data_IF_468388067553
#
_entry.id   IF_468388067553
#
_cell.length_a   1.000
_cell.length_b   1.000
_cell.length_c   1.000
_cell.angle_alpha   90.00
_cell.angle_beta   90.00
_cell.angle_gamma   90.00
#
_symmetry.space_group_name_H-M   'P 1'
#
loop_
_entity.id
_entity.type
_entity.pdbx_description
1 polymer ?
#
# COMPACT_ATOMS: atom_id res chain seq x y z
N UNK A 1 -4.50 18.35 5.35
CA UNK A 1 -5.37 17.06 5.43
C UNK A 1 -3.79 16.20 4.41
N UNK A 2 -4.65 15.94 3.14
CA UNK A 2 -3.86 14.36 2.49
C UNK A 2 -2.21 14.61 2.51
N UNK A 3 -1.02 15.77 2.73
CA UNK A 3 0.04 15.79 2.90
C UNK A 3 0.21 15.07 4.15
N UNK A 4 -0.13 15.25 5.39
CA UNK A 4 -0.74 15.18 6.80
C UNK A 4 -0.62 13.44 6.77
N UNK A 5 -1.08 12.44 6.15
CA UNK A 5 -1.73 11.60 5.86
C UNK A 5 -0.36 11.07 5.25
N UNK A 6 0.37 11.26 4.18
CA UNK A 6 1.52 11.01 2.97
C UNK A 6 2.54 10.86 3.76
N UNK A 7 2.70 11.41 4.85
CA UNK A 7 3.83 11.83 5.35
C UNK A 7 4.15 10.18 5.75
N UNK A 8 3.04 9.97 6.36
CA UNK A 8 3.62 7.93 6.32
C UNK A 8 3.67 7.13 5.62
N UNK A 9 3.81 7.34 4.56
CA UNK A 9 4.03 6.93 3.70
C UNK A 9 5.63 7.33 2.99
N UNK A 10 6.28 8.43 2.94
CA UNK A 10 7.43 9.34 2.63
C UNK A 10 8.25 8.59 3.72
N UNK A 11 7.63 8.82 4.78
CA UNK A 11 9.23 8.48 6.16
C UNK A 11 9.21 7.03 6.18
N UNK A 12 8.69 5.99 5.81
CA UNK A 12 8.83 4.27 5.20
C UNK A 12 10.43 4.55 5.41
N UNK A 13 10.96 5.14 4.53
CA UNK A 13 12.39 5.10 3.82
C UNK A 13 13.04 5.23 4.85
N UNK A 14 13.31 6.20 5.74
CA UNK A 14 14.00 6.81 7.16
C UNK A 14 14.28 5.71 8.33
N UNK A 15 13.73 4.14 8.21
CA UNK A 15 14.02 3.24 8.52
C UNK A 15 15.22 2.43 8.55
N UNK A 16 15.72 2.48 7.69
CA UNK A 16 17.26 1.95 7.81
C UNK A 16 18.12 2.30 8.56
N UNK A 17 18.23 3.89 8.37
CA UNK A 17 18.50 5.29 8.78
C UNK A 17 18.36 5.14 10.48
N UNK A 18 16.98 4.97 10.67
CA UNK A 18 16.43 4.53 12.60
C UNK A 18 17.24 3.39 12.80
N UNK A 19 17.30 2.47 12.27
CA UNK A 19 18.08 0.91 12.43
C UNK A 19 19.60 1.48 12.74
N UNK A 20 20.32 2.12 11.52
CA UNK A 20 21.55 2.19 11.86
C UNK A 20 22.01 2.85 13.62
N UNK A 21 21.34 4.06 13.45
CA UNK A 21 21.02 4.72 14.62
C UNK A 21 21.03 4.50 16.14
N UNK A 22 19.76 2.92 16.13
CA UNK A 22 19.62 2.11 16.96
C UNK A 22 20.79 1.11 17.60
N UNK A 23 21.34 0.56 16.66
CA UNK A 23 23.16 0.06 16.51
C UNK A 23 23.93 0.55 16.95
N UNK A 24 24.24 1.81 16.88
CA UNK A 24 25.40 2.35 17.08
C UNK A 24 25.15 2.72 18.69
N UNK A 25 23.91 3.00 19.11
CA UNK A 25 23.48 2.94 20.48
C UNK A 25 23.00 2.22 21.21
N UNK A 26 23.40 0.85 20.99
CA UNK A 26 23.55 -0.74 21.79
C UNK A 26 22.12 -0.83 21.82
N UNK A 27 21.18 -0.28 21.17
CA UNK A 27 20.00 0.11 22.41
C UNK A 27 18.94 -1.53 20.99
N UNK A 28 19.65 -2.98 21.67
CA UNK A 28 19.30 -4.26 21.02
C UNK A 28 18.10 -4.49 21.62
N UNK A 29 17.02 -4.18 22.09
CA UNK A 29 15.40 -5.16 22.53
C UNK A 29 14.95 -3.49 22.17
N UNK A 30 14.10 -3.46 21.59
CA UNK A 30 12.32 -2.73 21.49
C UNK A 30 11.62 -3.23 21.06
N UNK A 31 10.44 -3.40 22.00
CA UNK A 31 9.05 -3.88 21.24
C UNK A 31 8.19 -3.06 20.29
N UNK A 32 8.05 -3.47 19.52
CA UNK A 32 7.36 -2.73 18.13
C UNK A 32 6.21 -2.53 18.43
N UNK A 33 5.64 -2.58 19.25
CA UNK A 33 3.91 -2.84 19.45
C UNK A 33 3.76 -1.49 20.33
N UNK A 34 4.73 -1.65 21.46
CA UNK A 34 4.87 -0.45 22.48
C UNK A 34 5.11 0.95 21.37
N UNK A 35 6.13 0.83 20.58
CA UNK A 35 6.60 1.99 19.58
C UNK A 35 4.99 2.78 18.59
N UNK A 36 4.68 1.33 18.58
CA UNK A 36 3.08 2.00 17.27
C UNK A 36 1.99 2.19 18.56
N UNK A 37 2.13 1.90 20.07
CA UNK A 37 1.20 2.65 21.00
C UNK A 37 1.15 3.75 20.96
N UNK A 38 2.72 4.26 20.93
CA UNK A 38 3.15 5.44 21.42
C UNK A 38 2.59 6.26 20.10
N UNK A 39 3.16 6.00 19.13
CA UNK A 39 2.69 6.65 17.25
C UNK A 39 1.18 7.11 17.06
N UNK A 40 -0.06 5.79 18.10
CA UNK A 40 -1.06 6.64 17.98
C UNK A 40 -1.87 7.19 18.87
N UNK A 41 -1.18 7.01 20.21
CA UNK A 41 -1.86 7.92 21.66
C UNK A 41 -1.31 9.53 21.20
N UNK A 42 -0.47 9.74 20.55
CA UNK A 42 -0.09 11.12 19.96
C UNK A 42 -1.79 11.71 19.34
N UNK A 43 -2.35 11.33 18.84
CA UNK A 43 -3.06 11.51 17.69
C UNK A 43 -4.21 12.31 18.74
N UNK A 44 -4.24 11.51 20.01
CA UNK A 44 -5.69 11.54 20.93
C UNK A 44 -5.28 12.72 22.14
N UNK A 45 -3.87 13.16 21.91
CA UNK A 45 -3.51 14.57 22.86
C UNK A 45 -4.15 15.66 22.25
N UNK A 46 -4.76 16.02 20.95
CA UNK A 46 -4.86 17.79 20.26
C UNK A 46 -6.45 17.46 20.68
N UNK A 47 -6.76 18.49 21.25
CA UNK A 47 -7.92 18.98 22.15
C UNK A 47 -8.74 19.85 21.39
N UNK A 48 -10.14 20.37 21.38
CA UNK A 48 -11.02 21.57 20.73
C UNK A 48 -9.89 22.74 20.32
N UNK A 49 -9.88 22.79 21.77
CA UNK A 49 -9.08 24.19 21.71
C UNK A 49 -7.65 24.43 21.66
N UNK A 50 -6.63 23.43 21.29
CA UNK A 50 -5.64 23.22 21.13
C UNK A 50 -5.12 24.25 20.44
N UNK A 51 -4.00 24.93 20.01
CA UNK A 51 -3.33 26.00 18.82
C UNK A 51 -3.44 25.02 17.84
N UNK A 52 -3.73 25.68 16.69
CA UNK A 52 -4.04 25.22 15.09
C UNK A 52 -2.92 24.84 14.95
N UNK A 53 -1.25 25.51 15.01
CA UNK A 53 -0.62 25.06 14.29
C UNK A 53 0.51 23.51 15.45
N UNK A 54 0.32 23.81 16.91
CA UNK A 54 0.51 22.85 17.58
C UNK A 54 -0.12 21.54 17.52
N UNK A 55 -1.42 21.40 17.05
CA UNK A 55 -2.21 20.11 16.42
C UNK A 55 -2.01 19.52 14.79
N UNK A 56 -1.31 20.55 13.85
CA UNK A 56 -0.74 20.09 12.99
C UNK A 56 0.78 19.29 12.79
N UNK A 57 1.80 19.88 13.85
CA UNK A 57 2.88 19.97 14.39
C UNK A 57 2.77 18.27 14.84
N UNK A 58 2.11 18.35 15.75
CA UNK A 58 1.39 16.65 16.73
C UNK A 58 1.43 15.60 15.68
N UNK A 59 0.26 15.90 14.26
CA UNK A 59 -0.45 15.21 13.80
C UNK A 59 0.91 14.76 12.75
N UNK A 60 1.75 15.53 12.18
CA UNK A 60 3.09 15.26 11.11
C UNK A 60 3.55 14.88 11.94
N UNK A 61 3.86 14.67 13.36
CA UNK A 61 5.23 14.07 14.01
C UNK A 61 4.62 12.33 14.11
N UNK A 62 3.41 12.42 14.88
CA UNK A 62 2.54 11.14 14.89
C UNK A 62 2.90 10.80 13.71
N UNK A 63 2.21 10.78 12.39
CA UNK A 63 2.58 10.12 11.33
C UNK A 63 3.80 10.21 10.53
N UNK A 64 4.72 11.08 10.99
CA UNK A 64 6.59 10.29 10.80
C UNK A 64 6.84 8.97 11.49
N UNK A 65 6.23 8.81 12.72
CA UNK A 65 6.74 8.04 13.70
C UNK A 65 5.97 6.99 13.28
N UNK A 66 4.68 6.82 13.08
CA UNK A 66 3.29 5.67 12.34
C UNK A 66 4.27 4.92 11.15
N UNK A 67 4.97 5.91 9.82
CA UNK A 67 5.49 5.14 9.12
C UNK A 67 6.77 4.56 9.27
N UNK A 68 7.79 5.43 10.25
CA UNK A 68 9.07 4.58 10.47
C UNK A 68 8.60 3.44 11.29
N UNK A 69 7.86 3.66 11.94
CA UNK A 69 7.40 1.66 13.16
C UNK A 69 6.88 0.47 12.65
N UNK A 70 5.71 1.31 11.79
CA UNK A 70 5.19 -0.02 10.70
C UNK A 70 6.42 -0.51 9.59
N UNK A 71 7.16 0.21 9.47
CA UNK A 71 8.46 0.12 8.07
C UNK A 71 9.28 -1.15 9.18
N UNK A 72 9.88 -0.84 10.50
CA UNK A 72 10.13 -1.52 11.15
C UNK A 72 9.39 -3.05 11.35
N UNK A 73 8.50 -3.13 11.49
CA UNK A 73 7.72 -4.07 12.08
C UNK A 73 7.62 -5.13 11.21
N UNK A 74 7.77 -4.84 9.65
CA UNK A 74 7.64 -5.79 8.60
C UNK A 74 9.32 -6.51 8.20
N UNK A 75 10.62 -5.29 9.14
CA UNK A 75 11.68 -5.92 8.71
C UNK A 75 12.00 -6.30 9.60
N UNK A 76 11.49 -7.43 10.67
CA UNK A 76 12.84 -8.50 11.50
C UNK A 76 11.57 -8.39 12.91
N UNK A 77 10.74 -8.89 12.59
CA UNK A 77 10.42 -9.92 13.46
C UNK A 77 11.24 -11.27 14.06
N UNK A 78 12.17 -11.33 15.03
CA UNK A 78 12.00 -12.80 15.02
C UNK A 78 11.30 -13.17 16.21
N UNK A 79 10.95 -14.36 16.28
CA UNK A 79 10.58 -15.21 17.08
C UNK A 79 10.83 -15.99 17.52
N UNK A 80 11.72 -15.96 18.73
CA UNK A 80 12.26 -16.53 19.56
C UNK A 80 13.86 -17.19 18.87
N UNK A 81 14.23 -16.28 18.43
CA UNK A 81 15.38 -17.03 17.88
C UNK A 81 15.89 -17.62 16.49
N UNK A 82 14.53 -18.03 15.69
CA UNK A 82 14.13 -18.50 14.75
C UNK A 82 13.61 -17.40 13.66
N UNK A 83 14.61 -16.96 12.33
CA UNK A 83 14.05 -16.48 11.22
C UNK A 83 12.76 -16.92 10.50
N UNK A 84 11.98 -16.44 10.64
CA UNK A 84 10.94 -16.71 9.99
C UNK A 84 11.22 -17.00 8.19
N UNK A 85 11.37 -18.32 7.86
CA UNK A 85 11.84 -18.54 6.22
C UNK A 85 11.05 -18.23 5.87
N UNK A 86 10.93 -16.77 5.03
CA UNK A 86 9.57 -16.37 4.77
C UNK A 86 9.63 -16.21 3.03
N UNK A 87 9.58 -16.71 2.87
CA UNK A 87 9.73 -17.29 0.92
C UNK A 87 8.00 -17.33 0.61
N UNK A 88 6.98 -17.35 1.71
CA UNK A 88 5.18 -17.23 1.22
C UNK A 88 5.22 -15.61 1.74
N UNK A 89 6.00 -14.95 2.39
CA UNK A 89 5.77 -13.75 3.15
C UNK A 89 5.40 -12.50 2.02
N UNK A 90 5.65 -12.76 1.12
CA UNK A 90 5.69 -11.55 0.13
C UNK A 90 4.22 -10.99 -0.45
N UNK A 91 3.36 -12.32 -1.08
CA UNK A 91 2.11 -12.25 -1.16
C UNK A 91 1.38 -12.21 0.06
N UNK A 92 1.20 -12.93 1.40
CA UNK A 92 0.89 -12.55 2.24
C UNK A 92 0.66 -10.39 2.94
N UNK A 93 1.84 -10.48 2.82
CA UNK A 93 1.75 -9.37 3.83
C UNK A 93 1.20 -8.01 2.43
N UNK A 94 1.14 -8.32 1.17
CA UNK A 94 0.60 -7.56 -0.39
C UNK A 94 -1.00 -7.76 0.27
N UNK A 95 -1.42 -9.21 0.53
CA UNK A 95 -2.61 -9.65 0.94
C UNK A 95 -3.03 -8.88 1.82
N UNK A 96 -2.83 -8.66 3.27
CA UNK A 96 -2.99 -8.65 4.46
C UNK A 96 -2.99 -7.17 4.43
N UNK A 97 -2.30 -6.29 3.58
CA UNK A 97 -2.65 -4.86 3.11
C UNK A 97 -3.38 -4.59 2.48
N UNK A 98 -3.92 -5.15 1.39
CA UNK A 98 -4.99 -4.86 0.60
C UNK A 98 -6.22 -4.85 1.64
N UNK A 99 -6.42 -6.04 2.34
CA UNK A 99 -7.63 -6.62 3.10
C UNK A 99 -7.92 -5.28 4.55
N UNK A 100 -6.72 -5.07 4.81
CA UNK A 100 -6.50 -3.73 6.00
C UNK A 100 -7.17 -2.53 5.44
N UNK A 101 -6.35 -1.81 4.31
CA UNK A 101 -6.81 -1.34 3.24
C UNK A 101 -8.47 -1.14 3.34
N UNK A 102 -9.05 -2.35 2.91
CA UNK A 102 -10.37 -2.26 2.85
C UNK A 102 -11.44 -2.55 4.06
N UNK A 103 -10.54 -3.29 5.29
CA UNK A 103 -11.45 -3.01 6.38
C UNK A 103 -11.62 -1.79 7.04
N UNK A 104 -10.22 -0.71 6.77
CA UNK A 104 -10.26 0.81 7.39
C UNK A 104 -11.46 1.55 6.34
N UNK A 105 -11.44 1.05 5.09
CA UNK A 105 -13.03 2.14 4.30
C UNK A 105 -14.14 1.47 4.81
N UNK A 106 -14.42 0.08 5.04
CA UNK A 106 -16.29 -0.33 6.05
C UNK A 106 -15.88 0.57 7.52
N UNK A 107 -14.96 0.50 7.89
CA UNK A 107 -15.03 0.93 9.32
C UNK A 107 -15.07 2.54 9.39
N UNK A 108 -14.77 2.99 8.42
CA UNK A 108 -15.16 4.67 8.25
C UNK A 108 -16.31 4.96 7.69
N UNK A 109 -17.38 4.04 6.33
CA UNK A 109 -18.46 4.44 5.75
C UNK A 109 -19.16 3.96 7.03
N UNK A 110 -18.74 2.61 8.43
CA UNK A 110 -19.89 2.58 9.20
C UNK A 110 -19.62 3.73 10.42
N UNK A 111 -18.89 4.13 10.60
CA UNK A 111 -18.46 5.35 11.81
C UNK A 111 -19.76 6.42 11.27
N UNK A 112 -19.34 6.47 9.86
CA UNK A 112 -20.01 7.98 9.23
C UNK A 112 -21.20 7.55 9.23
N UNK A 113 -21.65 6.70 9.21
CA UNK A 113 -23.45 6.63 9.20
C UNK A 113 -23.85 6.75 10.40
N UNK A 114 -23.01 5.89 11.56
CA UNK A 114 -23.69 6.42 13.17
C UNK A 114 -23.48 7.69 13.36
N UNK A 115 -22.41 8.44 13.22
CA UNK A 115 -22.48 9.54 13.63
C UNK A 115 -22.23 10.90 13.34
N UNK A 116 -22.76 12.17 13.60
CA UNK A 116 -23.11 13.18 12.91
C UNK A 116 -21.67 14.15 12.74
N UNK A 117 -22.14 14.55 11.32
CA UNK A 117 -20.07 15.45 11.11
C UNK A 117 -19.96 15.91 11.97
N UNK A 118 -21.01 16.82 12.86
CA UNK A 118 -20.20 17.54 13.60
C UNK A 118 -19.90 16.91 14.87
N UNK A 119 -20.01 16.02 15.41
CA UNK A 119 -19.69 14.83 16.38
C UNK A 119 -17.93 14.52 15.99
N UNK A 120 -18.20 14.16 14.69
CA UNK A 120 -16.50 13.89 13.98
C UNK A 120 -15.90 15.00 13.82
N UNK A 121 -15.91 16.13 13.55
CA UNK A 121 -15.57 17.40 13.84
C UNK A 121 -14.98 17.81 14.86
N UNK A 122 -15.77 17.67 16.08
CA UNK A 122 -15.02 18.04 17.45
C UNK A 122 -14.29 17.11 18.03
N UNK A 123 -13.76 16.09 17.51
CA UNK A 123 -12.91 14.99 18.19
C UNK A 123 -13.33 13.84 18.42
N UNK A 124 -14.72 13.48 17.59
CA UNK A 124 -15.24 12.17 17.35
C UNK A 124 -14.12 11.31 16.57
N UNK A 125 -13.53 11.94 15.33
CA UNK A 125 -12.72 10.57 15.12
C UNK A 125 -11.33 9.98 15.82
N UNK A 126 -11.05 10.54 17.37
CA UNK A 126 -10.43 9.94 17.83
C UNK A 126 -10.66 8.62 18.67
N UNK A 127 -12.39 8.01 18.29
CA UNK A 127 -12.60 6.81 18.55
C UNK A 127 -11.64 5.93 17.59
N UNK A 128 -11.24 6.34 16.43
CA UNK A 128 -10.63 5.04 15.49
C UNK A 128 -9.40 4.99 15.85
N UNK A 129 -8.43 5.87 16.67
CA UNK A 129 -7.30 5.36 17.10
C UNK A 129 -7.10 5.17 18.65
N UNK A 130 -8.26 4.94 19.36
CA UNK A 130 -8.51 4.56 20.67
C UNK A 130 -8.74 2.74 20.25
N UNK A 131 -9.83 2.30 19.22
CA UNK A 131 -10.27 1.00 18.41
C UNK A 131 -8.69 0.17 18.44
N UNK A 132 -7.68 1.25 17.78
CA UNK A 132 -6.46 0.25 17.14
C UNK A 132 -5.63 0.44 18.07
N UNK A 133 -5.56 1.15 19.25
CA UNK A 133 -4.86 0.70 20.48
C UNK A 133 -5.28 -0.10 21.20
N UNK A 134 -6.49 -0.44 21.64
CA UNK A 134 -6.77 -1.40 21.79
C UNK A 134 -6.53 -2.60 21.63
N UNK A 135 -6.86 -3.03 20.02
CA UNK A 135 -6.46 -4.59 19.24
C UNK A 135 -5.22 -4.39 19.34
N UNK A 136 -3.96 -3.38 19.67
CA UNK A 136 -2.36 -3.59 19.40
C UNK A 136 -2.11 -4.02 20.92
N UNK A 137 -2.90 -3.56 21.92
CA UNK A 137 -3.04 -4.10 23.86
C UNK A 137 -3.37 -5.13 23.87
N UNK A 138 -4.07 -5.91 23.02
CA UNK A 138 -4.72 -7.43 23.02
C UNK A 138 -4.11 -8.18 22.26
N UNK A 139 -3.27 -8.19 21.31
CA UNK A 139 -2.05 -8.26 20.65
C UNK A 139 -0.67 -8.42 21.45
N UNK A 140 -0.58 -7.56 22.02
CA UNK A 140 0.56 -7.33 23.15
C UNK A 140 0.67 -8.90 24.42
N UNK A 141 -1.00 -8.74 24.92
CA UNK A 141 -1.26 -9.99 25.63
C UNK A 141 -1.03 -11.00 25.20
N UNK A 142 -1.70 -11.62 24.28
CA UNK A 142 -1.95 -12.61 23.53
C UNK A 142 -0.20 -13.16 23.18
N UNK A 143 0.39 -12.44 22.66
CA UNK A 143 2.06 -12.62 22.43
C UNK A 143 2.93 -12.77 24.04
N UNK A 144 2.30 -12.14 25.16
CA UNK A 144 2.85 -12.13 25.93
C UNK A 144 2.20 -13.69 26.77
N UNK A 145 1.24 -13.71 26.94
CA UNK A 145 0.63 -14.48 27.71
C UNK A 145 0.57 -16.61 27.12
N UNK A 146 -0.31 -15.85 25.89
CA UNK A 146 -0.58 -17.15 24.95
C UNK A 146 0.76 -17.79 24.48
N UNK A 147 1.72 -17.37 23.71
CA UNK A 147 2.84 -17.30 22.61
C UNK A 147 3.95 -17.56 23.55
N UNK A 148 3.89 -17.04 25.36
CA UNK A 148 5.09 -16.53 26.14
C UNK A 148 6.77 -15.96 25.28
N UNK A 149 6.38 -15.39 23.93
CA UNK A 149 7.13 -15.07 23.12
C UNK A 149 7.06 -13.40 24.02
N UNK A 150 8.97 -13.20 23.72
CA UNK A 150 9.21 -11.48 23.59
C UNK A 150 9.03 -10.88 22.23
N UNK A 151 8.73 -9.94 21.85
CA UNK A 151 8.95 -9.35 20.28
C UNK A 151 9.79 -8.35 20.30
N UNK A 152 10.79 -8.51 20.02
CA UNK A 152 12.25 -7.90 20.05
C UNK A 152 12.48 -7.84 18.56
N UNK A 153 12.68 -6.35 18.45
CA UNK A 153 13.44 -6.15 16.88
C UNK A 153 15.12 -6.46 17.79
N UNK A 154 15.35 -7.78 16.38
CA UNK A 154 16.46 -8.08 16.13
C UNK A 154 17.23 -7.56 15.01
N UNK A 155 18.09 -6.38 14.74
CA UNK A 155 18.40 -6.32 13.65
C UNK A 155 19.86 -6.67 13.28
N UNK A 156 19.27 -7.85 12.41
CA UNK A 156 20.28 -8.43 11.40
C UNK A 156 20.32 -7.70 10.09
N UNK A 157 21.33 -7.16 9.87
CA UNK A 157 21.22 -6.51 8.37
C UNK A 157 22.30 -7.29 7.94
N UNK A 158 22.04 -7.70 6.87
CA UNK A 158 22.56 -9.12 5.99
C UNK A 158 23.02 -8.11 5.33
N UNK A 159 24.62 -7.49 5.00
CA UNK A 159 25.47 -6.63 4.32
C UNK A 159 25.31 -7.21 2.73
N UNK A 160 24.82 -8.72 2.36
CA UNK A 160 24.96 -9.34 1.02
C UNK A 160 24.74 -9.29 -0.22
N UNK A 161 23.75 -8.29 -0.05
CA UNK A 161 23.74 -7.58 -1.57
C UNK A 161 23.32 -6.28 -1.39
N UNK A 162 24.17 -5.11 -2.37
CA UNK A 162 23.61 -3.69 -2.52
C UNK A 162 22.58 -3.96 -3.41
N UNK A 163 21.59 -3.28 -2.46
CA UNK A 163 20.17 -2.58 -3.44
C UNK A 163 20.24 -1.87 -4.30
N UNK A 164 19.73 -2.61 -5.71
CA UNK A 164 20.20 -1.81 -7.27
C UNK A 164 18.75 -0.70 -7.07
N UNK A 165 18.83 0.60 -6.52
CA UNK A 165 17.51 1.49 -6.39
C UNK A 165 17.04 1.44 -7.85
N UNK A 166 18.02 1.71 -9.28
CA UNK A 166 17.33 1.80 -10.47
C UNK A 166 16.38 0.32 -11.01
N UNK A 167 16.76 -0.58 -10.23
CA UNK A 167 16.34 -1.81 -11.03
C UNK A 167 15.27 -1.94 -10.06
N UNK A 168 15.70 -1.38 -8.75
CA UNK A 168 13.86 -1.73 -8.01
C UNK A 168 12.78 -0.39 -7.87
N UNK A 169 12.79 0.36 -8.69
CA UNK A 169 12.13 1.60 -8.92
C UNK A 169 11.31 1.14 -10.47
N UNK A 170 11.69 0.31 -11.26
CA UNK A 170 11.34 -0.23 -12.63
C UNK A 170 10.64 -1.57 -12.13
N UNK A 171 10.78 -2.18 -11.21
CA UNK A 171 9.91 -3.73 -10.95
C UNK A 171 8.72 -2.87 -9.99
N UNK A 172 9.12 -1.56 -8.92
CA UNK A 172 7.84 -1.11 -8.22
C UNK A 172 7.18 -0.11 -8.96
N UNK A 173 7.28 0.03 -10.39
CA UNK A 173 5.97 0.54 -10.89
C UNK A 173 4.70 -0.07 -11.62
N UNK A 174 4.96 -1.18 -11.30
CA UNK A 174 3.94 -2.08 -11.50
C UNK A 174 2.82 -1.69 -10.62
N UNK A 175 3.17 -1.59 -9.06
CA UNK A 175 2.23 -1.79 -7.84
C UNK A 175 2.10 -0.69 -7.79
N UNK A 176 2.39 0.05 -8.47
CA UNK A 176 1.78 1.83 -8.20
C UNK A 176 0.70 1.74 -8.72
N UNK A 177 0.20 0.84 -9.52
CA UNK A 177 -1.03 0.87 -10.32
C UNK A 177 -2.15 0.38 -9.25
N UNK A 178 -2.15 -1.27 -8.59
CA UNK A 178 -3.04 -1.64 -7.25
C UNK A 178 -3.23 -0.76 -6.33
N UNK A 179 -2.12 0.25 -6.00
CA UNK A 179 -1.63 1.21 -4.56
C UNK A 179 -2.48 2.58 -5.49
N UNK A 180 -2.64 2.99 -6.67
CA UNK A 180 -3.62 4.25 -7.07
C UNK A 180 -4.98 3.61 -7.11
N UNK A 181 -5.49 2.62 -7.75
CA UNK A 181 -7.02 2.06 -7.59
C UNK A 181 -7.41 2.47 -6.71
N UNK A 182 -6.49 1.26 -5.63
CA UNK A 182 -6.65 1.46 -3.88
C UNK A 182 -7.12 3.40 -3.45
N UNK A 183 -5.99 4.23 -3.93
CA UNK A 183 -6.49 5.17 -3.50
C UNK A 183 -7.43 6.22 -4.08
N UNK A 184 -7.91 5.89 -5.21
CA UNK A 184 -8.96 6.12 -5.91
C UNK A 184 -10.24 6.13 -5.45
N UNK A 185 -10.37 4.50 -5.07
CA UNK A 185 -11.86 3.91 -3.65
C UNK A 185 -11.39 4.48 -2.65
N UNK A 186 -10.54 4.93 -1.94
CA UNK A 186 -10.30 5.50 -0.89
C UNK A 186 -11.09 6.87 -0.80
N UNK A 187 -10.41 7.65 -1.91
CA UNK A 187 -10.78 9.03 -1.84
C UNK A 187 -11.97 9.59 -2.38
N UNK A 188 -12.98 8.19 -3.26
CA UNK A 188 -14.02 8.61 -4.11
C UNK A 188 -15.38 9.00 -2.65
N UNK A 189 -14.65 8.98 -1.42
CA UNK A 189 -15.87 9.42 -0.45
C UNK A 189 -15.73 11.18 -0.20
N UNK A 190 -14.44 11.31 -0.51
CA UNK A 190 -14.06 12.92 -0.31
C UNK A 190 -13.82 13.79 -1.53
N UNK A 191 -13.71 13.05 -2.35
CA UNK A 191 -13.55 13.88 -3.75
C UNK A 191 -14.48 14.37 -4.05
N UNK A 192 -15.69 13.75 -3.91
CA UNK A 192 -17.03 13.84 -5.22
C UNK A 192 -17.21 15.19 -5.00
N UNK A 193 -16.82 15.94 -4.43
CA UNK A 193 -17.17 17.59 -4.05
C UNK A 193 -16.24 18.17 -4.76
N UNK A 194 -14.73 18.32 -5.24
CA UNK A 194 -13.94 18.74 -5.39
C UNK A 194 -13.24 18.30 -7.02
N UNK A 195 -14.22 17.45 -7.66
CA UNK A 195 -13.14 16.47 -8.66
C UNK A 195 -13.59 17.58 -9.78
N UNK A 196 -13.36 17.12 -10.86
CA UNK A 196 -14.44 18.19 -12.46
C UNK A 196 -15.57 16.97 -12.49
N UNK A 197 -16.67 17.32 -12.73
CA UNK A 197 -17.55 16.70 -12.77
C UNK A 197 -17.90 14.97 -13.97
N UNK A 198 -17.19 15.60 -15.18
CA UNK A 198 -16.86 14.59 -15.75
C UNK A 198 -15.80 13.40 -15.12
N UNK A 199 -15.40 13.96 -14.25
CA UNK A 199 -14.56 12.48 -13.57
C UNK A 199 -15.22 12.32 -12.47
N UNK A 200 -15.97 12.21 -11.92
CA UNK A 200 -17.02 11.97 -10.69
C UNK A 200 -17.62 10.45 -10.79
N UNK A 201 -17.48 10.33 -12.11
CA UNK A 201 -18.23 8.89 -12.63
C UNK A 201 -17.01 7.97 -12.18
N UNK A 202 -15.43 8.27 -12.95
CA UNK A 202 -14.70 7.57 -12.21
C UNK A 202 -14.21 7.41 -10.88
N UNK A 203 -14.04 8.54 -10.29
CA UNK A 203 -14.07 8.59 -8.50
C UNK A 203 -15.05 7.27 -8.26
N UNK A 204 -16.14 7.25 -8.57
CA UNK A 204 -17.09 6.44 -8.17
C UNK A 204 -16.60 4.80 -8.30
N UNK A 205 -15.40 5.13 -7.81
CA UNK A 205 -14.97 3.50 -7.29
C UNK A 205 -15.27 2.43 -6.48
N UNK A 206 -16.39 1.89 -6.46
CA UNK A 206 -17.10 1.07 -5.80
C UNK A 206 -16.66 0.04 -4.82
N UNK A 207 -16.99 -0.60 -3.73
CA UNK A 207 -16.10 -1.33 -3.16
C UNK A 207 -16.49 -2.57 -3.75
N UNK A 208 -17.12 -3.16 -4.86
CA UNK A 208 -16.97 -3.49 -5.65
C UNK A 208 -15.70 -4.25 -6.52
N UNK A 209 -15.16 -2.83 -7.05
CA UNK A 209 -14.31 -3.22 -8.05
C UNK A 209 -12.75 -3.87 -6.68
N UNK A 210 -12.71 -2.96 -5.40
CA UNK A 210 -12.33 -3.59 -4.76
C UNK A 210 -11.99 -4.94 -4.14
N UNK A 211 -13.06 -5.56 -3.82
CA UNK A 211 -13.23 -6.49 -4.05
C UNK A 211 -13.17 -7.71 -4.83
N UNK A 212 -13.15 -7.05 -5.60
CA UNK A 212 -12.76 -8.03 -7.32
C UNK A 212 -11.61 -7.89 -7.36
N UNK A 213 -10.53 -7.11 -6.84
CA UNK A 213 -9.66 -7.58 -6.96
C UNK A 213 -8.23 -8.06 -5.82
N UNK A 214 -9.06 -8.18 -4.84
CA UNK A 214 -9.00 -9.06 -3.49
C UNK A 214 -9.25 -10.41 -4.22
N UNK A 215 -10.22 -10.88 -4.51
CA UNK A 215 -10.95 -12.03 -5.11
C UNK A 215 -10.21 -13.01 -6.17
N UNK A 216 -10.02 -12.13 -6.87
CA UNK A 216 -8.82 -12.29 -8.25
C UNK A 216 -7.63 -12.75 -8.08
N UNK A 217 -7.18 -11.49 -6.89
CA UNK A 217 -5.41 -12.36 -6.56
C UNK A 217 -5.63 -12.98 -5.79
N UNK A 218 -6.76 -14.07 -4.68
CA UNK A 218 -6.70 -15.27 -3.84
C UNK A 218 -6.70 -16.51 -5.34
N UNK A 219 -7.48 -16.18 -6.34
CA UNK A 219 -7.61 -17.30 -7.48
C UNK A 219 -6.52 -17.39 -8.38
N UNK A 220 -6.38 -16.55 -8.54
CA UNK A 220 -4.77 -16.40 -9.71
C UNK A 220 -3.58 -16.83 -9.28
N UNK A 221 -3.31 -16.19 -7.74
CA UNK A 221 -2.05 -17.08 -6.87
C UNK A 221 -1.71 -18.14 -7.60
N UNK A 222 -2.39 -18.76 -6.88
CA UNK A 222 -2.02 -20.62 -6.89
C UNK A 222 -2.42 -21.17 -8.08
N UNK A 223 -3.37 -20.34 -9.20
CA UNK A 223 -3.42 -20.97 -10.47
C UNK A 223 -1.81 -20.16 -11.34
N UNK A 224 -1.19 -19.85 -11.06
CA UNK A 224 -0.24 -18.96 -11.57
C UNK A 224 0.72 -19.66 -10.86
N UNK A 225 0.93 -19.89 -9.79
CA UNK A 225 2.13 -21.39 -9.54
C UNK A 225 2.13 -22.57 -9.91
N UNK A 226 1.01 -22.66 -10.37
CA UNK A 226 0.65 -24.04 -11.05
C UNK A 226 1.44 -24.16 -12.37
N UNK A 227 1.14 -23.23 -13.41
CA UNK A 227 1.26 -22.72 -14.51
C UNK A 227 3.57 -22.43 -14.47
N UNK A 228 3.70 -22.22 -13.43
CA UNK A 228 4.66 -21.59 -12.91
C UNK A 228 5.43 -20.20 -13.08
N UNK A 229 5.63 -19.66 -12.26
CA UNK A 229 6.14 -18.31 -11.95
C UNK A 229 6.25 -17.49 -13.75
N UNK A 230 7.52 -17.72 -13.77
CA UNK A 230 7.90 -17.31 -14.92
C UNK A 230 6.98 -17.00 -16.25
N UNK A 231 6.09 -18.13 -16.56
CA UNK A 231 5.13 -17.92 -17.60
C UNK A 231 4.21 -17.46 -17.26
N UNK A 232 3.40 -17.33 -16.41
CA UNK A 232 2.39 -16.26 -15.38
C UNK A 232 3.06 -15.16 -15.43
N UNK A 233 3.94 -14.51 -15.30
CA UNK A 233 4.45 -13.00 -15.50
C UNK A 233 4.60 -12.94 -16.82
N UNK A 234 4.49 -13.58 -17.80
CA UNK A 234 4.69 -13.25 -19.57
C UNK A 234 3.45 -13.40 -19.56
N UNK A 235 2.25 -14.40 -19.45
CA UNK A 235 0.80 -14.46 -20.07
C UNK A 235 0.58 -13.18 -19.16
N UNK A 236 0.39 -12.53 -17.93
CA UNK A 236 -0.32 -11.38 -17.51
C UNK A 236 0.05 -10.02 -18.03
N UNK A 237 1.53 -10.09 -18.63
CA UNK A 237 1.79 -8.75 -18.88
C UNK A 237 1.57 -8.66 -20.46
N UNK A 238 1.15 -10.10 -21.32
CA UNK A 238 0.98 -9.89 -22.70
C UNK A 238 -0.89 -9.71 -22.33
N UNK A 239 -1.22 -10.46 -21.66
CA UNK A 239 -2.84 -10.13 -21.67
C UNK A 239 -3.37 -8.95 -21.36
N UNK A 240 -2.63 -8.18 -20.65
CA UNK A 240 -2.73 -6.56 -20.18
C UNK A 240 -2.88 -5.55 -21.43
N UNK A 241 -1.48 -6.27 -22.17
CA UNK A 241 -0.96 -5.68 -23.10
C UNK A 241 -1.91 -5.65 -24.34
N UNK A 242 -2.86 -6.65 -24.89
CA UNK A 242 -3.51 -7.40 -26.02
C UNK A 242 -4.99 -6.54 -25.61
N UNK A 243 -6.17 -6.58 -24.29
CA UNK A 243 -6.97 -6.29 -23.75
C UNK A 243 -6.54 -4.18 -23.60
N UNK A 244 -5.69 -3.79 -23.32
CA UNK A 244 -5.51 -2.49 -23.21
C UNK A 244 -5.38 -2.07 -24.31
N UNK A 245 -5.05 -2.30 -25.72
CA UNK A 245 -4.78 -2.07 -26.96
C UNK A 245 -6.27 -1.95 -27.40
N UNK A 246 -6.32 -3.37 -27.60
CA UNK A 246 -7.77 -3.48 -28.18
C UNK A 246 -9.14 -2.40 -27.74
N UNK A 247 -9.06 -2.19 -25.96
CA UNK A 247 -9.83 -1.42 -25.58
C UNK A 247 -9.27 0.60 -25.84
N UNK A 248 -8.09 0.64 -26.08
CA UNK A 248 -7.63 1.87 -26.69
C UNK A 248 -8.72 2.38 -28.12
N UNK A 249 -8.99 1.76 -28.81
CA UNK A 249 -9.86 1.78 -29.83
C UNK A 249 -11.25 1.83 -30.04
N UNK A 250 -11.71 1.54 -28.56
CA UNK A 250 -13.35 1.59 -28.44
C UNK A 250 -13.98 3.01 -28.76
N UNK A 251 -14.38 3.42 -28.95
CA UNK A 251 -15.06 4.59 -28.76
C UNK A 251 -15.93 4.64 -26.83
N UNK A 252 -15.77 5.52 -26.03
CA UNK A 252 -15.87 5.91 -24.81
C UNK A 252 -16.97 6.54 -24.23
N UNK A 253 -17.95 6.64 -25.23
CA UNK A 253 -18.88 7.94 -25.02
C UNK A 253 -20.02 7.29 -24.72
N UNK A 254 -20.29 5.98 -24.07
CA UNK A 254 -21.04 5.69 -22.93
C UNK A 254 -21.01 5.87 -21.63
N UNK A 255 -21.66 5.65 -21.02
CA UNK A 255 -21.73 5.53 -19.37
C UNK A 255 -20.81 4.43 -18.73
N UNK A 256 -21.09 3.24 -19.85
CA UNK A 256 -20.93 1.67 -19.76
C UNK A 256 -19.07 1.46 -19.90
N UNK A 257 -18.99 2.89 -20.61
CA UNK A 257 -17.18 2.59 -20.46
C UNK A 257 -16.22 3.19 -19.34
N UNK A 258 -17.02 3.79 -18.28
CA UNK A 258 -16.34 3.93 -17.53
C UNK A 258 -16.50 2.59 -16.23
N UNK A 259 -17.88 1.99 -16.38
CA UNK A 259 -17.80 0.70 -15.45
C UNK A 259 -16.75 -0.23 -15.90
N UNK A 260 -16.93 -0.49 -17.19
CA UNK A 260 -15.78 -1.24 -18.00
C UNK A 260 -14.30 -1.14 -17.66
N UNK A 261 -13.99 0.75 -17.68
CA UNK A 261 -12.35 0.59 -17.17
C UNK A 261 -12.06 0.33 -15.72
N UNK A 262 -13.40 0.69 -14.49
CA UNK A 262 -13.19 0.78 -13.04
C UNK A 262 -12.85 -1.14 -13.25
N UNK A 263 -13.48 -2.13 -14.08
CA UNK A 263 -13.82 -3.66 -14.17
C UNK A 263 -12.12 -4.03 -14.51
N UNK A 264 -11.82 -3.08 -15.83
CA UNK A 264 -10.09 -3.34 -16.23
C UNK A 264 -9.34 -2.97 -15.26
N UNK A 265 -8.62 -1.79 -14.48
CA UNK A 265 -8.57 -1.51 -13.21
C UNK A 265 -8.22 -2.29 -12.29
N UNK A 266 -9.39 -3.31 -11.71
CA UNK A 266 -9.54 -3.88 -10.79
C UNK A 266 -8.74 -5.39 -11.19
N UNK A 267 -8.25 -5.75 -12.53
CA UNK A 267 -8.11 -7.24 -12.61
C UNK A 267 -6.36 -6.46 -12.79
N UNK A 268 -6.14 -5.57 -13.74
CA UNK A 268 -4.62 -5.24 -13.59
C UNK A 268 -4.27 -4.92 -12.20
N UNK A 269 -4.39 -4.36 -11.09
CA UNK A 269 -4.80 -4.41 -10.08
C UNK A 269 -4.15 -5.59 -9.55
N UNK A 270 -5.25 -7.01 -9.13
CA UNK A 270 -4.46 -8.01 -9.07
C UNK A 270 -3.31 -8.69 -9.85
N UNK A 271 -3.42 -8.80 -11.03
CA UNK A 271 -2.37 -9.59 -11.77
C UNK A 271 -1.21 -8.39 -11.74
N UNK A 272 -0.98 -6.91 -11.40
CA UNK A 272 0.31 -6.35 -10.97
C UNK A 272 0.90 -6.86 -9.58
N UNK A 273 0.17 -7.03 -8.28
CA UNK A 273 0.53 -7.48 -7.49
C UNK A 273 1.22 -9.01 -7.45
N UNK A 274 0.46 -9.78 -8.14
CA UNK A 274 1.15 -11.15 -8.47
C UNK A 274 1.93 -11.11 -9.45
N UNK A 275 2.77 -10.54 -10.18
CA UNK A 275 3.41 -10.20 -10.97
C UNK A 275 4.96 -9.66 -10.22
N UNK A 276 5.01 -8.82 -9.60
CA UNK A 276 5.63 -8.35 -8.91
C UNK A 276 6.27 -9.03 -7.77
N UNK A 277 5.21 -9.81 -6.82
CA UNK A 277 5.38 -10.99 -6.35
C UNK A 277 6.55 -12.32 -6.70
N UNK A 278 6.04 -12.56 -7.97
CA UNK A 278 7.04 -13.62 -8.85
C UNK A 278 8.40 -13.26 -9.67
N UNK A 279 7.78 -11.80 -9.66
CA UNK A 279 9.52 -10.97 -10.34
C UNK A 279 10.56 -11.11 -8.84
N UNK A 280 10.27 -10.84 -7.82
CA UNK A 280 10.46 -10.84 -6.66
C UNK A 280 11.22 -12.32 -6.46
N UNK A 281 10.35 -13.26 -6.16
CA UNK A 281 10.72 -14.64 -5.92
C UNK A 281 11.54 -15.39 -6.83
N UNK A 282 11.45 -15.16 -8.10
CA UNK A 282 12.15 -15.47 -9.62
C UNK A 282 14.32 -15.41 -9.24
N UNK A 283 14.05 -13.71 -8.47
CA UNK A 283 15.04 -13.08 -8.47
C UNK A 283 15.36 -13.12 -7.40
N UNK A 284 15.29 -14.37 -6.17
CA UNK A 284 16.00 -14.91 -5.22
C UNK A 284 16.11 -13.77 -3.83
N UNK A 285 15.44 -12.52 -4.02
CA UNK A 285 16.01 -11.06 -3.06
C UNK A 285 15.55 -11.95 -1.55
N UNK A 286 16.76 -11.34 -0.61
CA UNK A 286 16.88 -11.51 0.39
C UNK A 286 15.37 -10.57 1.54
N UNK A 287 14.73 -11.46 2.00
CA UNK A 287 13.42 -10.62 2.34
C UNK A 287 13.96 -9.01 2.98
N UNK A 288 15.12 -8.69 3.67
CA UNK A 288 15.47 -7.10 3.44
C UNK A 288 14.99 -5.84 2.16
N UNK A 289 15.48 -6.74 0.92
CA UNK A 289 15.66 -6.09 -0.09
C UNK A 289 13.85 -6.17 -0.63
N UNK A 290 12.96 -7.24 -0.77
CA UNK A 290 11.60 -7.24 -0.48
C UNK A 290 10.97 -5.91 0.17
N UNK A 291 10.82 -5.75 1.58
CA UNK A 291 10.25 -4.76 2.30
C UNK A 291 10.79 -3.38 1.50
N UNK A 292 12.71 -3.01 1.50
CA UNK A 292 13.31 -1.75 0.42
C UNK A 292 11.66 -1.82 -0.32
N UNK A 293 11.46 -2.76 -1.54
CA UNK A 293 10.41 -2.76 -2.68
C UNK A 293 9.55 -2.41 -2.28
N UNK A 294 8.87 -3.20 -1.16
CA UNK A 294 7.54 -2.58 -0.80
C UNK A 294 7.11 -1.07 -0.01
N UNK A 295 8.44 -0.64 0.88
CA UNK A 295 8.67 0.95 1.22
C UNK A 295 9.21 1.88 0.21
N UNK A 296 9.55 1.54 -1.02
CA UNK A 296 9.93 2.31 -2.03
C UNK A 296 8.10 2.49 -2.94
N UNK A 297 7.90 1.18 -2.66
CA UNK A 297 6.59 2.03 -3.44
C UNK A 297 5.35 2.62 -3.08
N UNK A 298 5.22 2.58 -1.97
CA UNK A 298 4.44 3.41 -1.04
C UNK A 298 5.87 5.22 -0.90
N UNK A 299 6.42 5.08 -0.84
CA UNK A 299 6.67 5.98 -1.11
C UNK A 299 6.68 7.22 -2.81
N UNK A 300 6.59 6.04 -3.33
CA UNK A 300 6.55 6.82 -4.69
C UNK A 300 4.87 7.43 -5.24
N UNK A 301 4.27 6.16 -4.51
CA UNK A 301 2.53 6.36 -4.46
C UNK A 301 2.26 8.10 -3.64
N UNK A 302 3.12 8.48 -2.38
CA UNK A 302 2.86 9.76 -1.56
C UNK A 302 3.51 10.52 -2.78
N UNK A 303 3.79 10.47 -3.42
CA UNK A 303 4.11 11.74 -4.56
C UNK A 303 3.13 11.95 -5.70
N UNK A 304 3.02 10.67 -6.51
CA UNK A 304 1.94 10.56 -7.16
C UNK A 304 0.46 11.10 -7.03
N UNK A 305 0.31 10.55 -5.77
CA UNK A 305 -1.37 10.78 -5.31
C UNK A 305 -1.77 12.34 -5.86
N UNK A 306 -1.12 13.35 -5.04
CA UNK A 306 -1.10 14.45 -5.40
C UNK A 306 -1.48 15.21 -6.33
N UNK A 307 -0.57 14.32 -7.02
CA UNK A 307 -0.88 14.95 -8.39
C UNK A 307 -1.77 14.25 -9.08
N UNK A 308 -1.84 12.96 -9.08
CA UNK A 308 -3.20 12.61 -9.69
C UNK A 308 -4.53 12.81 -9.16
N UNK A 309 -4.82 13.29 -8.10
CA UNK A 309 -5.75 14.32 -7.69
C UNK A 309 -5.88 15.90 -7.65
N UNK A 310 -4.39 16.42 -8.14
CA UNK A 310 -4.74 17.59 -8.83
C UNK A 310 -5.28 17.65 -10.10
N UNK A 311 -4.81 16.54 -11.11
CA UNK A 311 -5.03 16.35 -12.69
C UNK A 311 -6.54 16.14 -12.59
N UNK A 312 -7.44 15.05 -11.64
CA UNK A 312 -9.12 15.15 -11.56
C UNK A 312 -9.65 16.27 -11.46
N UNK A 313 -8.83 17.38 -10.74
CA UNK A 313 -10.04 18.25 -10.73
C UNK A 313 -10.02 19.11 -11.50
N UNK A 314 -9.09 19.49 -12.65
CA UNK A 314 -8.61 20.50 -13.39
C UNK A 314 -8.64 19.78 -14.89
N UNK A 315 -8.42 18.61 -15.30
CA UNK A 315 -8.71 18.19 -16.59
C UNK A 315 -9.31 16.56 -16.65
N UNK A 316 -9.98 17.11 -17.72
CA UNK A 316 -10.65 15.91 -18.29
C UNK A 316 -10.13 14.56 -18.37
N UNK A 317 -10.31 13.36 -18.02
CA UNK A 317 -9.46 12.08 -18.25
C UNK A 317 -10.09 11.29 -19.60
N UNK A 318 -9.01 11.43 -20.48
CA UNK A 318 -9.42 10.62 -21.59
C UNK A 318 -9.04 8.50 -20.87
N UNK A 319 -10.04 7.95 -21.65
CA UNK A 319 -10.04 6.93 -20.84
C UNK A 319 -8.97 6.01 -21.64
N UNK A 320 -9.12 6.63 -23.41
CA UNK A 320 -8.38 5.80 -24.59
C UNK A 320 -7.12 5.69 -23.74
N UNK A 321 -6.32 7.52 -23.33
CA UNK A 321 -4.79 7.42 -22.87
C UNK A 321 -4.55 6.51 -21.74
N UNK A 322 -5.70 6.28 -20.74
CA UNK A 322 -5.43 5.23 -20.01
C UNK A 322 -5.42 3.93 -20.03
N UNK A 323 -5.69 3.09 -21.05
CA UNK A 323 -4.99 2.37 -21.63
C UNK A 323 -4.27 1.72 -22.73
N UNK A 324 -4.04 3.32 -23.53
CA UNK A 324 -2.39 3.11 -24.49
C UNK A 324 -1.10 3.36 -23.12
N UNK A 325 -1.34 3.90 -21.66
CA UNK A 325 -0.67 4.11 -20.77
C UNK A 325 -0.33 2.16 -20.54
N UNK A 326 -1.53 1.71 -20.03
CA UNK A 326 -1.43 0.55 -19.78
C UNK A 326 -0.45 -0.54 -20.56
N UNK A 327 -0.72 -0.03 -21.56
CA UNK A 327 -0.07 -0.97 -23.08
C UNK A 327 1.24 -0.59 -23.05
N UNK A 328 1.62 0.74 -22.66
CA UNK A 328 2.99 0.62 -22.67
C UNK A 328 4.01 0.30 -21.95
N UNK A 329 2.99 0.68 -20.45
CA UNK A 329 3.65 0.39 -19.63
C UNK A 329 4.42 -1.48 -19.14
N UNK A 330 3.27 -2.08 -19.55
CA UNK A 330 3.34 -3.35 -19.44
C UNK A 330 4.30 -4.28 -20.40
N UNK A 331 4.33 -3.09 -21.92
CA UNK A 331 5.28 -3.73 -22.91
C UNK A 331 6.82 -3.81 -22.54
N UNK A 332 6.95 -2.03 -22.15
CA UNK A 332 8.74 -1.93 -21.26
C UNK A 332 8.91 -3.13 -20.29
N UNK A 333 7.40 -3.74 -19.31
CA UNK A 333 7.97 -4.37 -18.39
C UNK A 333 8.82 -5.32 -18.87
N UNK A 334 7.51 -6.02 -19.48
CA UNK A 334 7.48 -7.37 -20.59
C UNK A 334 8.74 -7.39 -21.02
N UNK A 335 9.49 -6.50 -21.59
CA UNK A 335 11.14 -6.40 -22.36
C UNK A 335 12.29 -6.45 -21.27
N UNK A 336 11.71 -5.41 -20.61
CA UNK A 336 12.74 -5.70 -19.04
C UNK A 336 12.83 -7.02 -18.31
N UNK A 337 11.91 -7.79 -18.07
CA UNK A 337 12.20 -9.24 -18.13
C UNK A 337 11.94 -10.06 -18.71
N UNK A 338 12.15 -9.91 -20.26
CA UNK A 338 12.64 -10.48 -21.33
C UNK A 338 14.39 -10.66 -21.63
N UNK A 339 14.75 -9.42 -21.21
CA UNK A 339 15.98 -9.28 -21.59
C UNK A 339 17.29 -10.02 -20.21
N UNK A 340 16.50 -10.14 -18.80
CA UNK A 340 17.40 -10.40 -17.36
C UNK A 340 17.26 -11.73 -17.85
N UNK A 341 17.14 -12.30 -18.99
CA UNK A 341 17.33 -13.91 -18.86
C UNK A 341 18.06 -14.87 -18.45
N UNK A 342 19.48 -14.03 -17.67
CA UNK A 342 21.18 -15.06 -17.19
C UNK A 342 20.79 -14.86 -16.12
N UNK A 343 19.44 -14.95 -15.52
CA UNK A 343 19.75 -15.32 -13.75
C UNK A 343 19.40 -16.38 -12.97
#
# INVERSE_FOLDING_TARGET
MAFVILLSCVSRIFDIKLINFMKKNSLSKINILNLLILSYSLHILVFSDFPNLLSIMIFCIARIMFGIFISLAYRGINFNGKELNCNLCEIKNWFFYVIGLAFGALMYLLLNEIYSNDFLNQGGWKIFYIIIILVILLMLIIFKFVYKTKIFLQFEYDKSKSFNLTEALSTNFLIIIPLLSFAIFSSSTWLPKFSNPENLHFLNYDFLYLFLTIMTLVFITPLANLVGKRKSVIFFNISIIVFATICSFIKHDSSYSIDFLKLFIALVASFSICNLVFQLQLKKQSTFNVITHFNLSLFSLAFLLPIAFYCSIYYTINYSVIYIFFALVYFINNIIFSLNKNG
#
